data_IF_762691331242
#
_entry.id   IF_762691331242
#
_cell.length_a   1.000
_cell.length_b   1.000
_cell.length_c   1.000
_cell.angle_alpha   90.00
_cell.angle_beta   90.00
_cell.angle_gamma   90.00
#
_symmetry.space_group_name_H-M   'P 1'
#
loop_
_entity.id
_entity.type
_entity.pdbx_description
1 polymer ?
#
# COMPACT_ATOMS: atom_id res chain seq x y z
N UNK A 1 20.02 10.30 -13.85
CA UNK A 1 21.27 10.06 -13.31
C UNK A 1 21.50 8.61 -13.36
N UNK A 2 21.13 7.40 -14.69
CA UNK A 2 21.36 6.31 -14.39
C UNK A 2 22.10 6.06 -15.84
N UNK A 3 22.34 6.94 -16.82
CA UNK A 3 23.09 6.66 -17.91
C UNK A 3 24.75 7.17 -18.00
N UNK A 4 25.46 7.34 -16.62
CA UNK A 4 26.66 7.51 -16.61
C UNK A 4 27.15 6.78 -15.73
N UNK A 5 26.43 5.56 -15.28
CA UNK A 5 26.97 4.41 -14.58
C UNK A 5 27.46 3.61 -15.33
N UNK A 6 26.73 3.39 -17.09
CA UNK A 6 26.70 1.89 -17.71
C UNK A 6 27.05 2.97 -18.81
N UNK A 7 28.51 2.39 -19.13
CA UNK A 7 29.22 2.67 -20.24
C UNK A 7 29.08 2.12 -21.85
N UNK A 8 27.63 1.90 -21.52
CA UNK A 8 27.43 0.91 -23.32
C UNK A 8 26.43 2.21 -23.67
N UNK A 9 26.09 3.44 -22.67
CA UNK A 9 25.06 4.50 -23.31
C UNK A 9 25.39 5.77 -23.65
N UNK A 10 27.14 6.07 -24.11
CA UNK A 10 27.56 7.40 -24.71
C UNK A 10 26.91 8.11 -26.24
N UNK A 11 26.18 6.68 -26.83
CA UNK A 11 25.25 7.11 -28.46
C UNK A 11 24.08 7.69 -27.66
N UNK A 12 23.41 7.37 -26.41
CA UNK A 12 22.44 7.68 -26.12
C UNK A 12 22.35 9.19 -25.72
N UNK A 13 23.03 9.62 -24.87
CA UNK A 13 23.68 11.14 -24.40
C UNK A 13 23.85 11.89 -25.61
N UNK A 14 24.26 11.59 -26.56
CA UNK A 14 24.22 12.04 -27.59
C UNK A 14 22.80 12.87 -28.30
N UNK A 15 22.52 11.65 -28.65
CA UNK A 15 20.98 11.52 -29.15
C UNK A 15 19.70 12.35 -28.53
N UNK A 16 20.41 12.30 -27.19
CA UNK A 16 19.08 13.00 -25.81
C UNK A 16 19.55 14.36 -26.14
N UNK A 17 20.58 14.77 -26.42
CA UNK A 17 21.31 16.10 -26.34
C UNK A 17 21.06 16.45 -27.62
N UNK A 18 21.38 16.37 -28.33
CA UNK A 18 20.99 16.81 -29.93
C UNK A 18 19.62 16.74 -30.84
N UNK A 19 18.64 15.92 -29.76
CA UNK A 19 17.38 15.54 -30.46
C UNK A 19 16.66 15.68 -29.23
N UNK A 20 16.38 16.79 -28.75
CA UNK A 20 15.23 16.57 -27.34
C UNK A 20 14.02 15.65 -27.36
N UNK A 21 13.20 16.28 -28.18
CA UNK A 21 11.87 15.29 -28.28
C UNK A 21 11.79 13.67 -28.89
N UNK A 22 12.62 13.49 -29.67
CA UNK A 22 12.58 12.46 -30.26
C UNK A 22 13.44 11.49 -29.95
N UNK A 23 14.41 12.05 -28.96
CA UNK A 23 15.75 10.96 -28.09
C UNK A 23 14.88 10.94 -26.54
N UNK A 24 14.29 11.51 -26.50
CA UNK A 24 13.51 11.26 -24.76
C UNK A 24 12.46 9.75 -25.50
N UNK A 25 11.59 9.99 -26.83
CA UNK A 25 10.62 9.09 -27.04
C UNK A 25 11.37 8.04 -27.11
N UNK A 26 12.32 7.82 -28.85
CA UNK A 26 13.60 6.74 -28.79
C UNK A 26 13.85 5.73 -27.38
N UNK A 27 14.44 6.82 -26.70
CA UNK A 27 14.90 5.74 -25.09
C UNK A 27 13.74 5.67 -24.81
N UNK A 28 12.07 5.88 -24.51
CA UNK A 28 11.48 5.78 -23.85
C UNK A 28 10.67 4.10 -24.32
N UNK A 29 10.60 4.41 -25.99
CA UNK A 29 10.60 2.91 -26.69
C UNK A 29 11.38 1.77 -26.74
N UNK A 30 12.73 1.73 -26.81
CA UNK A 30 14.14 1.25 -26.89
C UNK A 30 14.20 0.26 -25.62
N UNK A 31 14.41 1.37 -24.52
CA UNK A 31 14.26 0.81 -22.98
C UNK A 31 13.16 0.15 -22.12
N UNK A 32 11.69 0.66 -22.90
CA UNK A 32 10.71 0.25 -21.92
C UNK A 32 10.08 -1.59 -23.03
N UNK A 33 9.95 -1.19 -24.52
CA UNK A 33 9.89 -2.14 -25.15
C UNK A 33 10.80 -3.58 -25.09
N UNK A 34 12.30 -3.53 -24.72
CA UNK A 34 13.02 -3.99 -23.98
C UNK A 34 12.71 -4.91 -22.71
N UNK A 35 12.43 -4.49 -22.26
CA UNK A 35 11.81 -4.57 -21.06
C UNK A 35 10.11 -5.88 -21.21
N UNK A 36 9.45 -5.70 -22.07
CA UNK A 36 8.52 -6.07 -22.59
C UNK A 36 8.82 -7.04 -23.40
N UNK A 37 9.70 -7.51 -24.42
CA UNK A 37 9.54 -8.61 -25.35
C UNK A 37 11.23 -9.46 -25.29
N UNK A 38 10.55 -10.12 -24.39
CA UNK A 38 11.46 -11.28 -24.14
C UNK A 38 11.30 -12.60 -25.41
N UNK A 39 11.66 -11.95 -26.14
CA UNK A 39 11.63 -13.28 -27.72
C UNK A 39 13.26 -13.24 -27.87
N UNK A 40 13.92 -13.63 -28.06
CA UNK A 40 15.08 -13.70 -28.82
C UNK A 40 15.32 -15.43 -29.14
N UNK A 41 14.79 -15.67 -30.44
CA UNK A 41 15.69 -16.62 -31.28
C UNK A 41 16.62 -16.76 -31.30
N UNK A 42 17.93 -17.71 -30.46
CA UNK A 42 18.73 -18.54 -31.06
C UNK A 42 19.01 -19.82 -29.87
N UNK A 43 19.02 -20.91 -30.27
CA UNK A 43 19.10 -22.14 -29.54
C UNK A 43 19.85 -22.13 -28.22
N UNK A 44 18.98 -22.14 -27.36
CA UNK A 44 19.61 -22.39 -26.29
C UNK A 44 18.68 -22.37 -24.76
N UNK A 45 18.51 -22.83 -23.99
CA UNK A 45 17.39 -23.35 -23.01
C UNK A 45 16.94 -22.40 -22.37
N UNK A 46 15.29 -22.05 -23.05
CA UNK A 46 14.40 -21.01 -22.46
C UNK A 46 14.40 -20.95 -21.00
N UNK A 47 14.98 -20.02 -20.29
CA UNK A 47 14.75 -19.87 -18.85
C UNK A 47 13.57 -19.03 -18.63
N UNK A 48 12.36 -19.32 -17.99
CA UNK A 48 11.13 -18.36 -18.08
C UNK A 48 11.98 -17.17 -17.32
N UNK A 49 11.30 -15.94 -17.55
CA UNK A 49 11.63 -15.02 -16.87
C UNK A 49 10.91 -14.51 -15.83
N UNK A 50 10.88 -15.70 -14.69
CA UNK A 50 10.24 -15.10 -13.91
C UNK A 50 10.71 -14.47 -13.30
N UNK A 51 10.02 -13.70 -12.15
CA UNK A 51 9.98 -12.36 -11.40
C UNK A 51 11.06 -13.18 -10.31
N UNK A 52 12.43 -11.95 -10.57
CA UNK A 52 13.51 -12.39 -9.95
C UNK A 52 12.87 -12.60 -8.00
N UNK A 53 12.69 -14.02 -8.12
CA UNK A 53 12.69 -14.70 -6.69
C UNK A 53 13.51 -13.63 -5.51
N UNK A 54 13.37 -12.94 -5.23
CA UNK A 54 13.65 -12.19 -3.88
C UNK A 54 14.49 -13.49 -3.16
N UNK A 55 15.47 -14.15 -3.70
CA UNK A 55 16.51 -14.64 -2.59
C UNK A 55 16.30 -14.35 -0.86
N UNK A 56 15.75 -15.42 -0.67
CA UNK A 56 15.40 -15.64 1.35
C UNK A 56 16.61 -15.25 1.99
N UNK A 57 17.02 -13.99 2.69
CA UNK A 57 17.69 -13.41 3.20
C UNK A 57 17.53 -14.21 5.01
N UNK A 58 18.43 -15.39 4.50
CA UNK A 58 18.65 -16.25 6.01
C UNK A 58 19.38 -15.05 7.21
N UNK A 59 18.86 -14.86 7.76
CA UNK A 59 19.74 -14.02 8.94
C UNK A 59 19.68 -14.32 10.13
N UNK A 60 20.59 -14.47 11.37
CA UNK A 60 20.55 -15.32 12.77
C UNK A 60 19.05 -15.44 12.94
N UNK A 61 18.35 -14.49 13.15
CA UNK A 61 17.05 -14.25 13.71
C UNK A 61 16.10 -15.87 12.97
N UNK A 62 15.92 -15.06 11.36
CA UNK A 62 15.62 -16.21 10.60
C UNK A 62 15.69 -17.44 10.86
N UNK A 63 16.96 -17.70 10.97
CA UNK A 63 17.42 -19.42 11.30
C UNK A 63 16.98 -19.72 13.18
N UNK A 64 17.21 -19.15 13.65
CA UNK A 64 16.81 -19.17 15.16
C UNK A 64 15.31 -19.70 15.27
N UNK A 65 14.68 -18.57 14.48
CA UNK A 65 12.68 -18.78 14.84
C UNK A 65 12.85 -19.98 14.03
N UNK A 66 13.27 -20.57 12.82
CA UNK A 66 12.82 -21.76 12.10
C UNK A 66 13.25 -22.68 12.87
N UNK A 67 14.35 -22.75 13.92
CA UNK A 67 14.71 -23.79 14.58
C UNK A 67 13.71 -23.89 16.07
N UNK A 68 13.05 -22.78 16.76
CA UNK A 68 12.17 -22.67 17.48
C UNK A 68 11.06 -23.19 17.40
N UNK A 69 10.39 -22.73 15.70
CA UNK A 69 9.46 -23.47 15.53
C UNK A 69 9.60 -25.15 15.22
N UNK A 70 10.94 -25.59 14.74
CA UNK A 70 10.89 -26.48 14.58
C UNK A 70 10.73 -27.62 15.99
N UNK A 71 11.40 -27.28 17.19
CA UNK A 71 11.25 -27.66 18.17
C UNK A 71 9.06 -27.24 19.01
N UNK A 72 8.76 -26.07 18.71
CA UNK A 72 7.61 -26.20 19.41
C UNK A 72 6.30 -25.69 18.94
N UNK A 73 6.95 -25.43 17.54
CA UNK A 73 5.06 -25.12 16.37
C UNK A 73 4.57 -23.90 16.87
N UNK A 74 4.83 -23.01 17.87
CA UNK A 74 3.91 -22.20 18.53
C UNK A 74 3.56 -21.20 17.25
N UNK A 75 2.14 -20.36 17.82
CA UNK A 75 1.10 -19.21 16.74
C UNK A 75 2.53 -17.96 16.67
N UNK A 76 3.04 -17.80 18.17
CA UNK A 76 3.80 -16.89 18.01
C UNK A 76 4.95 -17.11 17.60
N UNK A 77 6.16 -17.90 17.55
CA UNK A 77 7.02 -18.18 16.35
C UNK A 77 6.96 -17.63 15.00
N UNK A 78 5.40 -18.32 14.47
CA UNK A 78 5.79 -18.51 13.01
C UNK A 78 4.99 -16.52 12.67
N UNK A 79 4.13 -16.16 13.95
CA UNK A 79 3.54 -14.73 13.69
C UNK A 79 5.26 -13.32 13.49
N UNK A 80 6.23 -13.79 14.76
CA UNK A 80 7.45 -13.28 14.58
C UNK A 80 8.36 -13.57 13.24
N UNK A 81 8.50 -14.65 12.56
CA UNK A 81 9.23 -14.62 11.70
C UNK A 81 8.28 -13.88 10.74
N UNK A 82 6.96 -14.37 10.25
CA UNK A 82 6.22 -13.40 9.32
C UNK A 82 6.69 -12.00 9.56
N UNK A 83 7.07 -11.32 10.30
CA UNK A 83 7.56 -9.94 10.70
C UNK A 83 9.02 -9.47 10.00
N UNK A 84 9.70 -10.63 10.48
CA UNK A 84 11.01 -10.56 10.19
C UNK A 84 10.79 -10.55 8.72
N UNK A 85 10.67 -11.15 7.96
CA UNK A 85 10.03 -11.46 6.63
C UNK A 85 9.54 -10.16 5.92
N UNK A 86 8.30 -9.49 6.65
CA UNK A 86 7.90 -8.05 6.13
C UNK A 86 9.38 -6.74 5.84
N UNK A 87 9.66 -6.75 7.35
CA UNK A 87 10.67 -6.26 6.90
C UNK A 87 11.81 -6.43 6.06
N UNK A 88 12.15 -7.81 5.66
CA UNK A 88 13.32 -7.99 4.37
C UNK A 88 12.37 -7.84 3.04
N UNK A 89 10.82 -7.35 2.99
CA UNK A 89 9.92 -7.18 2.48
C UNK A 89 9.38 -8.57 1.16
N UNK A 90 9.93 -9.33 1.70
CA UNK A 90 9.76 -10.85 1.59
C UNK A 90 7.99 -11.13 1.80
N UNK A 91 7.18 -10.34 1.19
CA UNK A 91 5.80 -11.05 1.41
C UNK A 91 4.58 -11.94 1.23
N UNK A 92 5.65 -12.92 0.23
CA UNK A 92 4.75 -14.41 0.31
C UNK A 92 5.48 -14.94 1.00
N UNK A 93 7.06 -14.67 1.82
CA UNK A 93 6.95 -16.04 2.94
C UNK A 93 6.30 -15.14 4.21
N UNK A 94 6.32 -14.27 4.61
CA UNK A 94 5.61 -13.16 5.58
C UNK A 94 4.17 -14.28 5.75
N UNK A 95 3.35 -14.22 4.62
CA UNK A 95 2.01 -14.69 4.08
C UNK A 95 1.86 -15.96 4.80
N UNK A 96 3.13 -16.88 3.66
CA UNK A 96 2.72 -17.98 4.61
C UNK A 96 3.09 -18.52 6.33
N UNK A 97 3.90 -18.02 6.75
CA UNK A 97 3.98 -17.68 8.19
C UNK A 97 3.20 -16.83 9.29
N UNK A 98 2.00 -16.11 8.61
CA UNK A 98 1.21 -15.34 9.50
C UNK A 98 -0.11 -16.20 9.05
N UNK A 99 -0.31 -16.93 8.03
CA UNK A 99 -1.29 -18.04 8.11
C UNK A 99 -1.12 -18.92 8.68
N UNK A 100 0.11 -19.80 8.91
CA UNK A 100 0.31 -20.79 9.68
C UNK A 100 0.17 -20.65 11.38
N UNK A 101 0.62 -18.78 11.70
CA UNK A 101 0.24 -18.77 12.57
C UNK A 101 -1.48 -18.47 13.10
N UNK A 102 -2.32 -18.02 12.50
CA UNK A 102 -3.47 -17.83 12.60
C UNK A 102 -4.10 -19.75 12.71
N UNK A 103 -3.32 -20.29 12.02
CA UNK A 103 -4.33 -21.56 12.14
C UNK A 103 -3.97 -22.21 13.31
N UNK A 104 -2.91 -21.85 13.90
CA UNK A 104 -2.84 -22.42 15.32
C UNK A 104 -3.36 -21.52 16.56
N UNK A 105 -3.47 -20.47 16.48
CA UNK A 105 -3.89 -19.49 17.00
C UNK A 105 -5.36 -18.30 16.53
N UNK A 106 -6.39 -19.03 15.65
CA UNK A 106 -7.25 -18.24 15.13
C UNK A 106 -7.48 -16.80 15.83
N UNK A 107 -7.06 -16.56 17.17
CA UNK A 107 -7.76 -15.36 17.62
C UNK A 107 -6.55 -14.00 17.70
N UNK A 108 -5.51 -14.44 16.96
CA UNK A 108 -4.30 -14.13 17.21
C UNK A 108 -4.22 -12.48 16.18
N UNK A 109 -4.81 -11.94 16.81
CA UNK A 109 -5.17 -9.94 15.69
C UNK A 109 -3.68 -9.50 15.38
N UNK A 110 -2.56 -9.90 15.79
CA UNK A 110 -1.31 -9.78 15.46
C UNK A 110 -1.09 -9.73 13.96
N UNK A 111 -1.03 -11.66 13.75
CA UNK A 111 -1.06 -12.06 12.38
C UNK A 111 -1.81 -11.98 11.78
N UNK A 112 -3.08 -11.71 12.12
CA UNK A 112 -4.08 -11.22 10.99
C UNK A 112 -3.70 -10.00 10.27
N UNK A 113 -3.22 -9.10 11.16
CA UNK A 113 -3.37 -7.51 10.79
C UNK A 113 -1.98 -7.46 9.94
N UNK A 114 -0.90 -8.50 10.01
CA UNK A 114 0.26 -8.64 9.69
C UNK A 114 0.04 -9.08 8.29
N UNK A 115 -0.84 -10.10 7.96
CA UNK A 115 -0.94 -10.78 6.80
C UNK A 115 -1.68 -9.83 5.90
N UNK A 116 -2.68 -9.35 6.38
CA UNK A 116 -3.68 -7.88 5.77
C UNK A 116 -2.69 -6.79 5.46
N UNK A 117 -1.80 -6.65 5.84
CA UNK A 117 -0.49 -5.71 5.28
C UNK A 117 0.34 -6.21 4.41
N UNK A 118 0.62 -7.43 4.35
CA UNK A 118 1.08 -8.31 3.05
C UNK A 118 0.05 -8.07 2.23
N UNK A 119 -0.87 -8.57 2.17
CA UNK A 119 -2.04 -8.66 1.15
C UNK A 119 -2.40 -7.26 0.43
N UNK A 120 -2.76 -6.20 1.34
CA UNK A 120 -2.43 -4.79 1.15
C UNK A 120 -0.89 -4.57 0.01
N UNK A 121 0.03 -4.93 0.14
CA UNK A 121 1.25 -4.48 0.14
C UNK A 121 1.38 -5.03 -1.35
N UNK A 122 0.79 -6.32 -1.82
CA UNK A 122 0.75 -7.20 -3.22
C UNK A 122 -0.04 -6.90 -3.61
N UNK A 123 -1.41 -5.53 -3.42
CA UNK A 123 -2.42 -5.29 -4.24
C UNK A 123 -3.90 -6.31 -3.86
N UNK A 124 -3.58 -7.56 -3.47
CA UNK A 124 -4.11 -8.60 -3.69
C UNK A 124 -5.73 -7.57 -2.30
N UNK A 125 -6.07 -6.77 -2.59
CA UNK A 125 -7.40 -5.72 -2.04
C UNK A 125 -8.22 -6.72 -0.86
N UNK A 126 -9.18 -7.77 -2.22
CA UNK A 126 -10.01 -8.42 -1.96
C UNK A 126 -9.90 -9.50 -0.85
N UNK A 127 -8.24 -10.15 -0.98
CA UNK A 127 -8.05 -10.76 0.05
C UNK A 127 -7.75 -10.37 1.58
N UNK A 128 -7.22 -8.80 1.49
CA UNK A 128 -7.08 -7.81 2.50
C UNK A 128 -8.29 -7.73 3.21
N UNK A 129 -9.19 -7.40 2.36
CA UNK A 129 -10.68 -7.21 3.14
C UNK A 129 -10.88 -7.71 3.67
N UNK A 130 -11.12 -9.06 3.50
CA UNK A 130 -11.39 -10.55 3.93
C UNK A 130 -10.82 -10.63 5.50
N UNK A 131 -9.60 -10.48 5.20
CA UNK A 131 -8.99 -10.79 6.58
C UNK A 131 -9.06 -9.31 7.67
N UNK A 132 -9.03 -8.27 6.97
CA UNK A 132 -9.92 -7.19 7.89
C UNK A 132 -10.93 -7.10 8.41
N UNK A 133 -12.10 -7.57 7.46
CA UNK A 133 -13.12 -7.89 7.96
C UNK A 133 -13.24 -8.44 9.48
N UNK A 134 -12.68 -9.72 9.65
CA UNK A 134 -12.49 -10.50 10.81
C UNK A 134 -11.92 -9.81 11.42
N UNK A 135 -10.88 -9.44 11.55
CA UNK A 135 -9.80 -8.41 12.44
C UNK A 135 -10.99 -7.41 13.19
N UNK A 136 -11.37 -7.09 12.14
CA UNK A 136 -12.33 -5.56 12.96
C UNK A 136 -13.80 -6.49 13.72
N UNK A 137 -14.27 -7.32 12.91
CA UNK A 137 -15.16 -7.89 13.87
C UNK A 137 -14.52 -8.49 15.29
N UNK A 138 -13.34 -9.05 15.55
CA UNK A 138 -12.73 -9.03 16.65
C UNK A 138 -12.35 -7.87 17.69
N UNK A 139 -12.23 -6.98 17.01
CA UNK A 139 -11.57 -5.78 17.73
C UNK A 139 -11.76 -4.71 16.46
N UNK A 140 -12.87 -3.76 16.69
CA UNK A 140 -12.97 -2.59 16.16
C UNK A 140 -12.26 -1.36 16.01
N UNK A 141 -11.52 -1.57 17.24
CA UNK A 141 -10.49 -0.15 17.83
C UNK A 141 -8.82 -1.35 17.72
N UNK A 142 -8.84 -2.29 16.53
CA UNK A 142 -7.35 -2.56 17.10
C UNK A 142 -6.25 -2.06 16.18
N UNK A 143 -5.24 -1.40 16.54
CA UNK A 143 -4.17 -0.55 16.20
C UNK A 143 -4.63 1.02 15.95
N UNK A 144 -5.46 1.41 17.66
CA UNK A 144 -6.11 2.64 17.17
C UNK A 144 -7.19 3.28 16.04
N UNK A 145 -7.52 2.22 15.41
CA UNK A 145 -8.26 2.28 13.84
C UNK A 145 -7.94 2.21 13.25
N UNK A 146 -6.57 1.77 12.90
CA UNK A 146 -5.45 1.65 11.45
C UNK A 146 -6.32 0.37 11.05
N UNK A 147 -6.36 -0.58 11.43
CA UNK A 147 -6.83 -1.89 11.08
C UNK A 147 -8.49 -1.35 10.00
N UNK A 148 -9.26 -0.79 10.74
CA UNK A 148 -10.86 -0.61 10.43
C UNK A 148 -10.69 0.38 9.11
N UNK A 149 -9.39 1.72 8.94
CA UNK A 149 -9.12 2.21 8.27
C UNK A 149 -8.50 1.53 6.83
N UNK A 150 -7.64 0.67 7.39
CA UNK A 150 -7.37 -0.58 6.31
C UNK A 150 -8.21 -0.92 5.87
N UNK A 151 -9.22 -1.46 6.53
CA UNK A 151 -10.04 -2.39 5.47
C UNK A 151 -10.73 -1.16 4.62
N UNK A 152 -11.08 -0.19 4.68
CA UNK A 152 -11.84 1.23 4.17
C UNK A 152 -11.10 1.30 2.91
N UNK A 153 -9.61 1.34 3.27
CA UNK A 153 -8.70 1.37 1.95
C UNK A 153 -8.93 0.15 0.64
N UNK A 154 -8.55 -0.98 1.75
CA UNK A 154 -8.77 -2.17 0.98
C UNK A 154 -10.25 -2.41 -0.09
N UNK A 155 -11.29 -2.09 -0.05
CA UNK A 155 -12.63 -1.78 -0.45
C UNK A 155 -12.88 -0.53 -1.82
N UNK A 156 -12.07 0.09 -1.68
CA UNK A 156 -11.57 1.37 -2.41
C UNK A 156 -11.10 1.54 -3.41
N UNK A 157 -9.55 0.44 -2.73
CA UNK A 157 -7.90 0.18 -4.10
C UNK A 157 -9.05 -1.18 -4.82
N UNK A 158 -9.50 -1.61 -4.33
CA UNK A 158 -10.16 -2.98 -4.96
C UNK A 158 -11.39 -2.72 -6.10
N UNK A 159 -11.90 -1.44 -5.48
CA UNK A 159 -12.88 -1.18 -6.31
C UNK A 159 -14.38 -1.16 -5.82
N UNK A 160 -14.46 -1.39 -4.94
CA UNK A 160 -16.08 -2.14 -4.41
C UNK A 160 -16.49 -0.31 -3.38
N UNK A 161 -16.66 0.76 -4.13
CA UNK A 161 -16.77 1.99 -3.83
C UNK A 161 -17.59 2.09 -2.96
N UNK A 162 -18.83 1.49 -2.55
CA UNK A 162 -20.37 1.03 -1.60
C UNK A 162 -19.60 0.73 -0.38
N UNK A 163 -19.27 -0.75 -0.45
CA UNK A 163 -18.35 -0.85 1.03
C UNK A 163 -17.09 0.12 1.44
N UNK A 164 -16.50 0.83 0.49
CA UNK A 164 -15.61 1.63 0.59
C UNK A 164 -16.19 3.10 1.64
N UNK A 165 -17.53 3.33 0.83
CA UNK A 165 -18.54 4.24 1.66
C UNK A 165 -18.68 4.26 3.01
N UNK A 166 -19.46 2.73 3.16
CA UNK A 166 -19.72 2.39 4.38
C UNK A 166 -18.59 2.35 5.45
N UNK A 167 -17.51 1.75 5.11
CA UNK A 167 -16.38 1.35 5.99
C UNK A 167 -15.96 2.67 6.13
N UNK A 168 -15.38 3.74 5.23
CA UNK A 168 -15.07 5.07 5.51
C UNK A 168 -16.21 5.88 6.62
N UNK A 169 -17.37 5.95 6.05
CA UNK A 169 -18.40 6.54 7.20
C UNK A 169 -18.06 6.00 8.51
N UNK A 170 -18.11 4.44 8.81
CA UNK A 170 -17.76 4.24 10.25
C UNK A 170 -16.47 4.60 11.00
N UNK A 171 -15.42 4.99 10.28
CA UNK A 171 -14.12 5.34 10.68
C UNK A 171 -14.12 6.55 11.22
N UNK A 172 -14.87 7.66 10.06
CA UNK A 172 -15.00 8.81 10.67
C UNK A 172 -15.49 8.89 12.06
N UNK A 173 -16.90 8.30 12.31
CA UNK A 173 -17.52 8.09 13.15
C UNK A 173 -16.74 8.21 14.68
N UNK A 174 -15.68 6.79 14.70
CA UNK A 174 -15.11 6.57 15.56
C UNK A 174 -13.57 7.06 15.63
N UNK A 175 -13.55 7.35 14.42
CA UNK A 175 -11.71 8.08 14.25
C UNK A 175 -11.08 9.26 13.85
N UNK A 176 -10.32 10.22 14.15
CA UNK A 176 -10.24 11.38 13.43
C UNK A 176 -9.05 11.03 12.35
N UNK A 177 -9.33 10.65 11.25
CA UNK A 177 -8.02 10.43 10.08
C UNK A 177 -8.68 11.30 9.28
N UNK A 178 -7.67 12.26 8.76
CA UNK A 178 -7.85 13.49 7.94
C UNK A 178 -7.49 12.45 6.21
N UNK A 179 -7.14 11.38 6.02
CA UNK A 179 -6.99 10.40 5.14
C UNK A 179 -8.55 9.88 4.92
N UNK A 180 -9.07 9.24 5.85
CA UNK A 180 -10.62 8.81 6.00
C UNK A 180 -11.53 9.73 5.23
N UNK A 181 -11.74 11.62 5.76
CA UNK A 181 -12.29 11.97 5.84
C UNK A 181 -12.60 12.67 4.38
N UNK A 182 -11.06 12.50 3.85
CA UNK A 182 -10.63 13.13 1.99
C UNK A 182 -11.39 11.92 1.35
N UNK A 183 -10.97 10.68 1.96
CA UNK A 183 -11.24 9.71 0.45
C UNK A 183 -12.86 9.27 0.55
N UNK A 184 -13.85 9.04 1.95
CA UNK A 184 -15.27 9.00 1.96
C UNK A 184 -15.90 10.36 1.10
N UNK A 185 -14.87 12.02 1.39
CA UNK A 185 -15.52 12.61 -0.05
C UNK A 185 -15.41 12.48 -0.98
N UNK A 186 -14.52 12.05 -1.10
CA UNK A 186 -14.11 11.69 -2.89
C UNK A 186 -15.07 10.83 -3.08
N UNK A 187 -15.44 9.48 -2.35
CA UNK A 187 -16.46 8.60 -2.74
C UNK A 187 -17.98 9.64 -2.69
N UNK A 188 -18.63 10.22 -2.17
CA UNK A 188 -19.56 10.77 -1.63
C UNK A 188 -19.87 12.08 -3.01
N UNK A 189 -18.69 12.53 -3.59
CA UNK A 189 -18.60 13.65 -4.77
C UNK A 189 -18.74 12.72 -6.18
N UNK A 190 -17.84 11.50 -6.05
CA UNK A 190 -18.33 10.71 -7.46
C UNK A 190 -19.85 10.44 -7.19
N UNK A 191 -20.56 9.77 -6.27
CA UNK A 191 -21.91 9.52 -6.31
C UNK A 191 -22.69 10.78 -6.12
N UNK A 192 -22.47 12.13 -6.46
CA UNK A 192 -23.56 13.55 -6.55
C UNK A 192 -23.63 13.59 -5.06
N UNK A 193 -23.24 13.37 -3.96
CA UNK A 193 -23.24 14.16 -2.79
C UNK A 193 -22.44 15.02 -2.72
N UNK A 194 -22.33 15.89 -3.30
CA UNK A 194 -21.68 16.98 -3.51
C UNK A 194 -21.67 17.79 -2.24
N UNK A 195 -22.97 18.06 -1.52
CA UNK A 195 -22.68 18.82 -0.52
C UNK A 195 -22.34 18.12 0.59
N UNK A 196 -22.63 16.79 0.93
CA UNK A 196 -21.82 15.81 2.20
C UNK A 196 -20.22 15.90 1.92
N UNK A 197 -20.04 15.95 0.39
CA UNK A 197 -18.66 15.54 0.14
C UNK A 197 -17.93 17.38 0.30
N UNK A 198 -18.55 18.18 0.60
CA UNK A 198 -17.85 19.73 0.46
C UNK A 198 -17.66 19.76 2.30
N UNK A 199 -18.80 19.30 3.18
CA UNK A 199 -19.04 19.66 4.68
C UNK A 199 -17.38 18.58 5.06
N UNK A 200 -17.01 17.43 4.69
CA UNK A 200 -16.36 16.04 5.29
C UNK A 200 -14.94 17.16 4.75
N UNK A 201 -14.85 17.52 3.88
CA UNK A 201 -13.50 18.70 3.54
C UNK A 201 -13.37 19.87 4.74
N UNK A 202 -14.69 20.37 4.40
CA UNK A 202 -14.32 21.38 5.71
C UNK A 202 -14.09 20.94 7.00
N UNK A 203 -14.25 20.06 7.65
CA UNK A 203 -14.01 19.54 8.93
C UNK A 203 -12.97 19.10 8.66
N UNK A 204 -11.52 18.58 8.05
CA UNK A 204 -10.69 18.39 7.83
C UNK A 204 -9.61 19.58 7.72
N UNK A 205 -10.30 20.84 7.01
CA UNK A 205 -9.60 21.87 7.25
C UNK A 205 -10.06 22.34 8.63
N UNK A 206 -11.28 22.73 9.28
CA UNK A 206 -11.64 23.60 10.84
C UNK A 206 -10.53 22.73 11.44
N UNK A 207 -10.25 21.16 11.89
CA UNK A 207 -9.64 20.30 12.65
C UNK A 207 -8.27 20.75 12.37
N UNK A 208 -7.94 21.16 11.25
CA UNK A 208 -6.67 21.37 11.27
C UNK A 208 -6.26 22.46 11.95
N UNK A 209 -6.67 23.74 12.32
CA UNK A 209 -6.18 24.90 12.79
C UNK A 209 -5.66 24.80 14.56
N UNK A 210 -6.64 23.56 15.56
CA UNK A 210 -6.20 23.14 16.47
C UNK A 210 -5.59 21.99 16.84
N UNK A 211 -4.36 22.04 15.54
CA UNK A 211 -3.66 20.53 15.58
C UNK A 211 -1.84 21.44 16.02
N UNK A 212 -1.19 20.71 16.81
CA UNK A 212 0.19 21.32 16.91
C UNK A 212 0.95 21.29 15.64
N UNK A 213 1.69 21.80 15.13
CA UNK A 213 2.79 21.89 14.51
C UNK A 213 3.36 20.75 13.91
N UNK A 214 3.97 19.63 14.27
CA UNK A 214 4.21 18.27 13.96
C UNK A 214 3.07 17.50 13.16
N UNK A 215 1.61 17.53 14.13
CA UNK A 215 0.68 16.87 13.38
C UNK A 215 0.47 17.76 12.37
N UNK A 216 0.96 18.51 12.11
CA UNK A 216 0.20 19.70 11.13
C UNK A 216 1.17 19.36 9.71
N UNK A 217 2.40 19.05 9.37
CA UNK A 217 3.35 18.74 9.15
C UNK A 217 2.82 17.23 8.58
N UNK A 218 2.56 16.58 9.21
CA UNK A 218 2.31 14.87 9.12
C UNK A 218 1.08 14.75 8.25
N UNK A 219 0.08 15.77 8.49
CA UNK A 219 -1.42 15.47 7.65
C UNK A 219 -1.29 16.66 7.16
N UNK A 220 -0.69 17.52 6.41
CA UNK A 220 -0.19 18.58 5.19
C UNK A 220 -1.06 18.13 3.93
N UNK A 221 -0.91 17.01 3.79
CA UNK A 221 -0.85 16.54 2.32
C UNK A 221 -2.66 16.53 2.40
N UNK A 222 -3.27 16.07 3.82
CA UNK A 222 -4.63 15.56 3.47
C UNK A 222 -5.54 16.91 3.54
N UNK A 223 -4.65 18.06 4.23
CA UNK A 223 -5.28 19.51 4.16
C UNK A 223 -4.64 20.33 3.05
N UNK A 224 -3.76 20.07 2.46
CA UNK A 224 -3.50 20.77 1.07
C UNK A 224 -4.78 20.03 -0.23
N UNK A 225 -5.06 19.02 -0.05
CA UNK A 225 -6.25 18.35 -0.76
C UNK A 225 -7.48 18.93 -0.79
N UNK A 226 -7.92 18.53 0.78
CA UNK A 226 -9.08 19.28 0.91
C UNK A 226 -9.05 20.89 0.79
N UNK A 227 -8.10 21.76 1.09
CA UNK A 227 -7.99 23.18 0.18
C UNK A 227 -8.72 22.96 -1.20
N UNK A 228 -7.77 22.41 -2.34
CA UNK A 228 -7.86 22.30 -3.25
C UNK A 228 -9.04 21.66 -3.88
N UNK A 229 -9.67 21.23 -3.00
CA UNK A 229 -11.58 20.38 -3.21
C UNK A 229 -12.10 21.56 -3.45
N UNK A 230 -12.75 22.44 -1.82
CA UNK A 230 -12.99 23.14 -1.60
C UNK A 230 -13.00 24.49 -2.47
N UNK A 231 -11.56 24.64 -2.98
CA UNK A 231 -11.99 25.94 -3.74
C UNK A 231 -12.40 25.81 -5.45
N UNK A 232 -11.92 24.54 -5.86
CA UNK A 232 -12.84 24.08 -6.81
C UNK A 232 -14.25 23.90 -7.12
N UNK A 233 -14.19 23.68 -6.03
CA UNK A 233 -16.15 24.07 -5.80
C UNK A 233 -16.70 25.02 -5.34
N UNK A 234 -15.61 26.54 -5.52
CA UNK A 234 -15.99 28.14 -4.95
C UNK A 234 -16.41 28.25 -3.89
N UNK A 235 -15.76 27.14 -2.75
CA UNK A 235 -15.83 27.38 -1.13
C UNK A 235 -14.49 28.02 -0.75
N UNK A 236 -14.74 29.52 -0.67
CA UNK A 236 -13.31 30.18 -0.18
C UNK A 236 -13.51 30.12 1.34
N UNK A 237 -12.18 29.67 2.12
CA UNK A 237 -12.64 29.88 3.47
C UNK A 237 -11.41 30.99 3.93
N UNK A 238 -12.04 31.50 4.76
CA UNK A 238 -11.33 32.64 5.38
C UNK A 238 -10.05 32.42 6.60
#
# INVERSE_FOLDING_TARGET
>A
MDCIQRREHFVWIIIIILLPPVGAVAYFFAIKNRANSGTSTTGGTIIPFGKPEKKEVETEETLQLKELIGKYQKAYHYEKLGQVYVEQNNYESAIANFEEAIQRDPEMLEARYGLAKCLHGLERYDEASTVLEKLTSLDKKYDYGNASLGLAECYRLGGNDEKALVAYGEVINSFHFFKAYYHYARLLDKNGKKQEAIDNMKSIVGSAKDLPDYKLEKERFWIDEAYKFLRKNGIELA
#
